data_IF_284144331870
#
_entry.id   IF_284144331870
#
_cell.length_a   1.000
_cell.length_b   1.000
_cell.length_c   1.000
_cell.angle_alpha   90.00
_cell.angle_beta   90.00
_cell.angle_gamma   90.00
#
_symmetry.space_group_name_H-M   'P 1'
#
loop_
_entity.id
_entity.type
_entity.pdbx_description
1 polymer ?
#
# COMPACT_ATOMS: atom_id res chain seq x y z
N UNK A 1 -10.92 91.26 28.28
CA UNK A 1 -10.55 90.40 27.79
C UNK A 1 -10.85 89.33 26.85
N UNK A 2 -10.51 89.62 25.40
CA UNK A 2 -11.71 89.06 24.09
C UNK A 2 -10.83 87.64 24.01
N UNK A 3 -11.29 86.57 24.57
CA UNK A 3 -10.48 84.84 24.23
C UNK A 3 -10.83 85.00 22.35
N UNK A 4 -10.02 84.75 21.44
CA UNK A 4 -10.09 84.36 20.56
C UNK A 4 -10.39 83.06 20.36
N UNK A 5 -11.29 82.24 19.60
CA UNK A 5 -11.24 80.66 18.87
C UNK A 5 -10.07 80.50 18.01
N UNK A 6 -9.43 79.45 18.22
CA UNK A 6 -8.34 79.15 17.17
C UNK A 6 -9.06 77.70 16.16
N UNK A 7 -9.36 78.59 15.39
CA UNK A 7 -9.48 77.96 13.84
C UNK A 7 -8.52 77.36 12.98
N UNK A 8 -8.76 76.10 13.69
CA UNK A 8 -7.43 74.85 12.79
C UNK A 8 -8.18 74.31 11.42
N UNK A 9 -7.10 74.95 10.43
CA UNK A 9 -7.61 74.74 9.52
C UNK A 9 -7.69 72.91 8.98
N UNK A 10 -9.16 72.90 7.80
CA UNK A 10 -10.21 72.04 7.63
C UNK A 10 -9.49 71.06 7.15
N UNK A 11 -8.68 71.20 6.30
CA UNK A 11 -7.78 70.39 5.17
C UNK A 11 -6.70 68.80 5.66
N UNK A 12 -6.69 69.08 7.34
CA UNK A 12 -5.89 68.00 7.97
C UNK A 12 -6.63 66.64 8.17
N UNK A 13 -8.15 67.24 8.64
CA UNK A 13 -8.92 66.04 8.62
C UNK A 13 -9.47 64.68 7.57
N UNK A 14 -9.27 65.39 6.30
CA UNK A 14 -9.54 64.60 5.26
C UNK A 14 -8.13 63.85 4.42
N UNK A 15 -7.28 63.79 5.03
CA UNK A 15 -6.18 63.07 4.76
C UNK A 15 -5.47 61.70 5.21
N UNK A 16 -6.34 62.17 7.09
CA UNK A 16 -6.03 61.40 7.62
C UNK A 16 -7.02 60.20 7.41
N UNK A 17 -8.49 60.48 7.07
CA UNK A 17 -9.12 59.60 6.86
C UNK A 17 -9.03 58.78 5.62
N UNK A 18 -8.65 59.29 4.71
CA UNK A 18 -8.57 58.72 2.92
C UNK A 18 -6.91 57.78 3.11
N UNK A 19 -6.15 58.02 4.24
CA UNK A 19 -4.95 56.95 4.51
C UNK A 19 -5.67 56.03 5.22
N UNK A 20 -6.50 55.87 6.12
CA UNK A 20 -7.04 54.85 7.10
C UNK A 20 -7.95 54.06 6.06
N UNK A 21 -8.73 54.54 5.41
CA UNK A 21 -9.52 53.63 4.44
C UNK A 21 -8.84 53.16 3.31
N UNK A 22 -7.22 53.63 2.59
CA UNK A 22 -7.04 53.50 1.41
C UNK A 22 -5.67 52.15 2.66
N UNK A 23 -5.48 52.13 4.18
CA UNK A 23 -5.17 50.96 4.39
C UNK A 23 -6.04 49.54 4.87
N UNK A 24 -7.24 50.20 5.28
CA UNK A 24 -8.01 49.01 5.44
C UNK A 24 -8.89 48.03 4.49
N UNK A 25 -8.60 49.17 3.05
CA UNK A 25 -9.10 48.43 1.77
C UNK A 25 -7.88 47.70 1.56
N UNK A 26 -6.59 47.51 1.66
CA UNK A 26 -5.67 47.58 1.21
C UNK A 26 -5.28 45.64 1.80
N UNK A 27 -5.80 46.04 3.94
CA UNK A 27 -5.66 45.02 4.62
C UNK A 27 -7.12 43.91 4.05
N UNK A 28 -8.22 44.80 3.77
CA UNK A 28 -9.20 43.68 3.45
C UNK A 28 -8.94 42.64 1.98
N UNK A 29 -8.40 43.12 0.86
CA UNK A 29 -7.65 43.05 -0.50
C UNK A 29 -6.80 42.20 0.02
N UNK A 30 -5.81 41.90 1.20
CA UNK A 30 -4.90 40.55 0.99
C UNK A 30 -5.68 39.96 2.08
N UNK A 31 -6.46 40.27 2.93
CA UNK A 31 -7.22 39.43 3.50
C UNK A 31 -7.92 38.07 2.74
N UNK A 32 -9.28 38.85 1.30
CA UNK A 32 -9.48 37.76 0.47
C UNK A 32 -9.08 37.38 -0.78
N UNK A 33 -7.53 38.00 -0.87
CA UNK A 33 -6.38 37.08 -1.69
C UNK A 33 -5.74 36.15 -0.60
N UNK A 34 -6.09 36.13 0.80
CA UNK A 34 -4.89 35.30 1.41
C UNK A 34 -6.33 33.92 1.75
N UNK A 35 -7.37 34.76 1.70
CA UNK A 35 -8.74 33.51 1.81
C UNK A 35 -9.03 32.66 0.39
N UNK A 36 -8.83 33.10 -0.28
CA UNK A 36 -9.22 32.44 -2.00
C UNK A 36 -7.98 31.61 -2.42
N UNK A 37 -6.65 31.57 -1.89
CA UNK A 37 -5.66 31.06 -1.96
C UNK A 37 -5.05 30.13 -1.04
N UNK A 38 -6.08 30.09 0.60
CA UNK A 38 -6.12 29.11 1.48
C UNK A 38 -7.73 27.93 0.40
N UNK A 39 -8.95 28.51 -0.04
CA UNK A 39 -9.56 27.94 -0.36
C UNK A 39 -9.08 26.93 -1.67
N UNK A 40 -8.41 27.72 -2.65
CA UNK A 40 -7.62 27.05 -3.67
C UNK A 40 -7.24 25.83 -3.14
N UNK A 41 -5.90 26.25 -2.50
CA UNK A 41 -5.22 25.34 -1.86
C UNK A 41 -5.84 24.07 -0.72
N UNK A 42 -6.84 24.36 -0.80
CA UNK A 42 -8.11 23.53 0.12
C UNK A 42 -8.29 22.02 -0.95
N UNK A 43 -9.03 22.69 -2.05
CA UNK A 43 -9.73 21.70 -2.85
C UNK A 43 -8.37 20.76 -3.61
N UNK A 44 -7.27 21.49 -3.99
CA UNK A 44 -6.04 21.38 -4.64
C UNK A 44 -5.17 20.05 -3.93
N UNK A 45 -5.61 20.05 -2.54
CA UNK A 45 -5.26 19.06 -1.79
C UNK A 45 -5.80 17.81 -1.96
N UNK A 46 -7.02 17.86 -2.53
CA UNK A 46 -8.36 16.43 -2.18
C UNK A 46 -7.72 16.07 -3.89
N UNK A 47 -7.51 17.27 -5.24
CA UNK A 47 -6.90 16.20 -6.37
C UNK A 47 -5.44 15.71 -6.07
N UNK A 48 -4.63 16.46 -5.28
CA UNK A 48 -3.71 15.31 -5.38
C UNK A 48 -3.74 13.70 -4.43
N UNK A 49 -4.67 14.14 -3.42
CA UNK A 49 -4.64 12.80 -2.85
C UNK A 49 -5.73 11.60 -4.32
N UNK A 50 -6.23 12.11 -5.02
CA UNK A 50 -7.21 11.58 -6.00
C UNK A 50 -5.90 11.24 -6.76
N UNK A 51 -5.18 11.90 -7.53
CA UNK A 51 -3.96 11.21 -8.16
C UNK A 51 -3.03 10.07 -7.49
N UNK A 52 -2.86 10.46 -6.68
CA UNK A 52 -1.60 9.79 -4.97
C UNK A 52 -2.80 7.84 -5.04
N UNK A 53 -3.79 8.20 -5.29
CA UNK A 53 -4.87 7.08 -5.04
C UNK A 53 -4.73 6.44 -6.64
N UNK A 54 -4.85 7.22 -7.86
CA UNK A 54 -4.99 6.27 -9.03
C UNK A 54 -3.56 5.61 -8.97
N UNK A 55 -2.69 6.35 -8.48
CA UNK A 55 -1.26 5.84 -8.53
C UNK A 55 -0.96 4.22 -7.74
N UNK A 56 -1.96 4.09 -6.78
CA UNK A 56 -2.04 3.15 -6.04
C UNK A 56 -2.80 2.06 -6.95
N UNK A 57 -3.86 2.30 -7.22
CA UNK A 57 -4.66 1.69 -8.02
C UNK A 57 -3.55 1.29 -8.83
N UNK A 58 -3.21 1.89 -9.92
CA UNK A 58 -2.37 1.26 -10.92
C UNK A 58 -1.07 0.42 -11.01
N UNK A 59 -0.52 0.72 -9.39
CA UNK A 59 0.95 0.28 -9.07
C UNK A 59 0.33 -1.51 -8.62
N UNK A 60 -0.41 -1.52 -7.90
CA UNK A 60 -1.22 -2.61 -7.11
C UNK A 60 -1.81 -3.38 -8.18
N UNK A 61 -2.63 -3.05 -9.37
CA UNK A 61 -3.17 -3.86 -10.57
C UNK A 61 -2.04 -4.19 -10.91
N UNK A 62 -0.77 -3.54 -11.65
CA UNK A 62 0.44 -4.10 -11.94
C UNK A 62 0.82 -5.36 -11.29
N UNK A 63 1.46 -5.45 -9.76
CA UNK A 63 1.91 -6.43 -9.05
C UNK A 63 0.93 -7.76 -8.96
N UNK A 64 -0.26 -7.37 -8.92
CA UNK A 64 -1.27 -8.09 -9.17
C UNK A 64 -1.42 -9.32 -10.43
N UNK A 65 -0.95 -8.34 -11.39
CA UNK A 65 -1.24 -9.12 -12.93
C UNK A 65 -0.05 -10.51 -13.09
N UNK A 66 0.93 -9.94 -12.65
CA UNK A 66 1.75 -11.84 -12.78
C UNK A 66 1.43 -12.94 -11.75
N UNK A 67 0.35 -12.84 -10.49
CA UNK A 67 -0.11 -13.46 -10.49
C UNK A 67 -1.64 -14.25 -10.86
N UNK A 68 -2.45 -12.99 -11.60
CA UNK A 68 -3.42 -13.17 -12.17
C UNK A 68 -3.46 -14.07 -13.83
N UNK A 69 -2.17 -13.43 -14.33
CA UNK A 69 -1.76 -13.95 -15.69
C UNK A 69 -1.19 -15.26 -15.55
N UNK A 70 -0.40 -15.47 -14.21
CA UNK A 70 0.17 -16.63 -14.49
C UNK A 70 0.34 -18.17 -14.84
N UNK A 71 -1.01 -18.74 -14.98
CA UNK A 71 -1.65 -19.65 -15.85
C UNK A 71 -1.15 -19.46 -17.26
N UNK A 72 -1.11 -18.41 -17.89
CA UNK A 72 -0.87 -18.34 -19.36
C UNK A 72 0.32 -17.99 -19.34
N UNK A 73 1.42 -17.52 -18.44
CA UNK A 73 2.70 -16.85 -18.34
C UNK A 73 3.96 -18.33 -18.06
N UNK A 74 3.03 -19.41 -17.14
CA UNK A 74 3.44 -20.52 -16.95
C UNK A 74 3.58 -21.64 -18.46
N UNK A 75 2.48 -21.52 -18.79
CA UNK A 75 2.26 -22.54 -19.82
C UNK A 75 3.32 -22.17 -21.35
N UNK A 76 2.75 -20.17 -21.32
CA UNK A 76 4.03 -19.99 -22.46
C UNK A 76 5.52 -19.89 -22.44
N UNK A 77 6.18 -19.33 -21.16
CA UNK A 77 7.61 -19.83 -20.84
C UNK A 77 7.58 -21.32 -20.58
N UNK A 78 6.74 -22.05 -20.39
CA UNK A 78 7.46 -23.42 -19.58
C UNK A 78 7.97 -23.30 -18.57
N UNK A 79 7.69 -22.27 -17.51
CA UNK A 79 7.75 -22.31 -16.30
C UNK A 79 7.25 -23.51 -15.12
N UNK A 80 8.29 -23.68 -14.20
CA UNK A 80 7.78 -24.60 -13.15
C UNK A 80 7.02 -23.42 -12.03
N UNK A 81 5.77 -23.72 -10.71
CA UNK A 81 5.36 -23.07 -10.17
C UNK A 81 6.72 -22.13 -9.33
N UNK A 82 7.43 -23.01 -8.68
CA UNK A 82 8.78 -22.14 -8.42
C UNK A 82 9.59 -21.13 -8.83
N UNK A 83 9.38 -20.84 -10.31
CA UNK A 83 9.69 -19.88 -10.90
C UNK A 83 9.11 -19.14 -10.90
N UNK A 84 7.08 -19.07 -10.96
CA UNK A 84 6.42 -18.45 -10.57
C UNK A 84 6.84 -17.26 -9.43
N UNK A 85 6.84 -17.95 -8.53
CA UNK A 85 7.26 -17.84 -7.11
C UNK A 85 8.70 -16.70 -7.53
N UNK A 86 9.72 -17.37 -7.85
CA UNK A 86 10.77 -16.13 -7.84
C UNK A 86 10.63 -14.86 -9.02
N UNK A 87 9.66 -15.01 -10.00
CA UNK A 87 9.24 -13.68 -10.45
C UNK A 87 8.94 -12.80 -9.75
N UNK A 88 8.30 -13.03 -8.47
CA UNK A 88 7.63 -12.40 -7.34
C UNK A 88 8.82 -11.92 -6.47
N UNK A 89 9.31 -12.74 -6.19
CA UNK A 89 10.67 -12.46 -5.30
C UNK A 89 11.17 -11.42 -6.19
N UNK A 90 12.14 -11.64 -6.67
CA UNK A 90 12.55 -10.39 -8.04
C UNK A 90 11.94 -8.83 -7.90
N UNK A 91 10.93 -9.05 -7.91
CA UNK A 91 10.30 -7.90 -8.14
C UNK A 91 10.04 -7.55 -6.45
N UNK A 92 9.70 -7.65 -5.08
CA UNK A 92 10.14 -7.69 -3.87
C UNK A 92 11.63 -7.49 -3.88
N UNK A 93 12.44 -7.91 -4.19
CA UNK A 93 13.96 -8.07 -3.81
C UNK A 93 14.45 -6.53 -4.47
N UNK A 94 13.81 -5.88 -5.49
CA UNK A 94 13.70 -4.84 -6.15
C UNK A 94 13.30 -3.84 -5.99
N UNK A 95 12.02 -3.67 -5.14
CA UNK A 95 11.06 -3.03 -4.36
C UNK A 95 11.93 -2.85 -2.88
N UNK A 96 12.50 -3.73 -2.68
CA UNK A 96 13.07 -3.73 -0.86
C UNK A 96 14.44 -3.07 -0.86
N UNK A 97 15.44 -2.72 -1.98
CA UNK A 97 16.69 -2.55 -2.59
C UNK A 97 16.26 -0.82 -2.37
N UNK A 98 15.23 -0.34 -3.38
CA UNK A 98 15.16 0.73 -3.75
C UNK A 98 14.24 1.76 -2.85
N UNK A 99 13.08 1.17 -1.87
CA UNK A 99 12.88 1.73 -0.87
C UNK A 99 13.45 2.65 0.46
N UNK A 100 14.67 2.59 0.50
CA UNK A 100 15.18 3.24 1.37
C UNK A 100 15.71 4.48 0.96
N UNK A 101 16.35 3.76 -0.50
CA UNK A 101 17.08 5.46 -0.75
C UNK A 101 16.02 5.75 -1.71
N UNK A 102 15.26 5.43 -2.16
CA UNK A 102 14.09 6.50 -2.57
C UNK A 102 13.61 7.64 -1.97
N UNK A 103 13.23 7.50 -0.38
CA UNK A 103 13.02 7.77 0.64
C UNK A 103 13.96 9.55 0.86
N UNK A 104 15.12 9.12 0.41
CA UNK A 104 15.91 10.16 0.36
C UNK A 104 16.02 10.63 -0.78
N UNK A 105 16.28 9.92 -2.16
CA UNK A 105 16.12 10.81 -3.05
C UNK A 105 14.70 11.48 -3.41
N UNK A 106 13.46 11.39 -3.30
CA UNK A 106 12.54 12.17 -3.32
C UNK A 106 12.37 13.77 -2.49
N UNK A 107 13.47 13.38 -1.77
CA UNK A 107 13.69 14.64 -1.11
C UNK A 107 14.68 15.97 -1.88
N UNK A 108 15.30 15.44 -2.53
CA UNK A 108 16.34 16.22 -3.33
C UNK A 108 15.41 16.28 -5.00
N UNK A 109 14.91 15.50 -5.33
CA UNK A 109 14.42 15.52 -7.15
C UNK A 109 13.22 15.99 -6.92
N UNK A 110 11.99 15.72 -5.84
CA UNK A 110 10.95 16.17 -5.30
C UNK A 110 9.66 14.98 -6.03
N UNK A 111 8.60 15.29 -5.22
CA UNK A 111 7.95 14.03 -5.79
C UNK A 111 7.28 14.15 -7.01
N UNK A 112 6.82 15.03 -7.79
CA UNK A 112 6.38 15.37 -9.04
C UNK A 112 7.48 14.37 -9.80
N UNK A 113 8.54 14.61 -10.06
CA UNK A 113 9.69 13.88 -10.83
C UNK A 113 9.71 12.50 -10.60
N UNK A 114 9.91 11.95 -9.18
CA UNK A 114 10.09 10.94 -9.03
C UNK A 114 8.84 9.84 -9.07
N UNK A 115 7.87 10.23 -8.87
CA UNK A 115 6.46 9.43 -9.05
C UNK A 115 5.94 9.32 -10.84
N UNK A 116 6.32 10.62 -11.38
CA UNK A 116 6.39 10.51 -12.75
C UNK A 116 7.59 9.55 -13.51
N UNK A 117 8.89 9.11 -12.89
CA UNK A 117 9.61 8.64 -13.81
C UNK A 117 9.66 7.43 -13.16
N UNK A 118 9.11 6.89 -11.52
CA UNK A 118 8.83 5.88 -11.27
C UNK A 118 7.38 5.02 -11.89
N UNK A 119 6.24 5.89 -12.41
CA UNK A 119 5.18 5.08 -13.19
C UNK A 119 6.14 4.85 -14.47
N UNK A 120 6.56 5.94 -15.36
CA UNK A 120 6.90 5.49 -16.26
C UNK A 120 8.30 4.25 -16.30
N UNK A 121 8.57 4.20 -15.34
CA UNK A 121 9.56 3.19 -15.43
C UNK A 121 8.85 1.96 -15.16
N UNK A 122 7.89 1.68 -14.41
CA UNK A 122 6.62 0.91 -14.49
C UNK A 122 6.28 0.44 -15.61
N UNK A 123 5.61 1.11 -16.20
CA UNK A 123 4.90 0.91 -17.33
C UNK A 123 5.89 0.77 -18.80
N UNK A 124 6.84 1.08 -18.47
CA UNK A 124 8.20 0.50 -19.79
C UNK A 124 8.52 -0.88 -19.43
N UNK A 125 9.03 -1.18 -17.91
CA UNK A 125 8.96 -2.77 -17.59
C UNK A 125 8.33 -3.85 -17.89
N UNK A 126 6.80 -3.16 -17.76
CA UNK A 126 5.87 -3.78 -18.12
C UNK A 126 5.66 -4.50 -19.61
N UNK A 127 5.98 -3.31 -20.80
CA UNK A 127 6.23 -3.59 -21.89
C UNK A 127 7.47 -4.31 -22.40
N UNK A 128 8.27 -4.47 -21.41
CA UNK A 128 9.40 -5.00 -22.02
C UNK A 128 9.26 -6.23 -21.37
N UNK A 129 8.38 -6.62 -20.32
CA UNK A 129 7.95 -8.14 -19.69
C UNK A 129 6.96 -8.45 -20.54
N UNK A 130 6.18 -8.09 -21.48
CA UNK A 130 5.58 -8.73 -22.29
C UNK A 130 5.95 -9.10 -23.57
N UNK A 131 7.27 -8.61 -23.89
CA UNK A 131 7.81 -8.73 -24.87
C UNK A 131 8.57 -10.00 -24.94
N UNK A 132 9.02 -10.48 -23.26
CA UNK A 132 9.96 -11.67 -22.74
C UNK A 132 10.32 -12.50 -23.79
N UNK A 133 11.38 -13.12 -23.81
CA UNK A 133 11.62 -14.53 -24.49
C UNK A 133 11.39 -15.71 -23.77
N UNK A 134 12.07 -15.58 -22.64
CA UNK A 134 12.59 -16.48 -21.69
C UNK A 134 12.19 -16.06 -20.30
N UNK A 135 12.68 -17.12 -19.43
CA UNK A 135 12.79 -16.56 -18.03
C UNK A 135 13.17 -15.48 -16.88
N UNK A 136 14.69 -15.93 -17.72
CA UNK A 136 16.16 -15.20 -17.41
C UNK A 136 15.50 -13.71 -17.92
N UNK A 137 15.34 -13.25 -18.79
CA UNK A 137 14.94 -11.91 -19.27
C UNK A 137 13.91 -11.77 -18.40
N UNK A 138 12.26 -12.23 -18.24
CA UNK A 138 11.31 -11.75 -17.07
C UNK A 138 11.93 -11.33 -16.02
N UNK A 139 12.67 -12.78 -15.63
CA UNK A 139 12.92 -12.35 -14.11
C UNK A 139 14.18 -11.25 -13.85
N UNK A 140 15.03 -10.46 -15.02
CA UNK A 140 15.76 -9.69 -14.60
C UNK A 140 14.88 -8.04 -15.08
N UNK A 141 13.92 -8.01 -15.21
CA UNK A 141 13.00 -6.68 -16.18
C UNK A 141 12.36 -7.01 -14.88
N UNK A 142 11.78 -8.32 -14.03
CA UNK A 142 10.64 -7.85 -12.67
C UNK A 142 11.32 -7.08 -11.62
N UNK A 143 13.15 -7.97 -11.60
CA UNK A 143 14.04 -6.71 -10.55
C UNK A 143 13.82 -5.76 -10.46
N UNK A 144 14.32 -5.07 -12.39
CA UNK A 144 14.79 -3.72 -12.02
C UNK A 144 13.07 -2.85 -12.00
N UNK A 145 11.97 -3.50 -12.58
CA UNK A 145 10.32 -3.12 -12.50
C UNK A 145 10.62 -2.97 -10.87
N UNK A 146 10.73 -3.68 -9.85
CA UNK A 146 10.45 -3.89 -8.44
C UNK A 146 11.65 -2.48 -8.26
N UNK A 147 12.49 -2.25 -8.32
CA UNK A 147 13.36 -1.00 -7.94
C UNK A 147 12.51 0.13 -8.57
N UNK A 148 11.60 0.15 -9.59
CA UNK A 148 10.74 1.45 -10.22
C UNK A 148 9.50 1.47 -8.97
N UNK A 149 8.92 0.58 -8.32
CA UNK A 149 8.09 0.28 -7.73
C UNK A 149 8.17 0.19 -6.00
N UNK A 150 9.26 0.28 -6.01
CA UNK A 150 10.27 0.55 -4.64
C UNK A 150 10.29 2.18 -4.47
N UNK A 151 9.74 2.85 -5.11
CA UNK A 151 9.70 4.48 -5.17
C UNK A 151 8.74 4.95 -4.81
N UNK A 152 7.48 4.07 -5.38
CA UNK A 152 6.49 4.87 -5.34
C UNK A 152 5.73 4.82 -3.95
N UNK A 153 5.68 4.34 -3.01
CA UNK A 153 5.30 4.42 -1.49
C UNK A 153 5.76 5.46 -0.53
N UNK A 154 7.09 5.59 -0.71
CA UNK A 154 7.66 6.76 -0.40
C UNK A 154 7.37 8.07 -0.78
N UNK A 155 7.48 8.06 -1.96
CA UNK A 155 7.35 9.35 -2.70
C UNK A 155 5.81 9.66 -2.48
N UNK A 156 4.29 9.04 -2.56
CA UNK A 156 3.23 9.38 -2.76
C UNK A 156 3.10 9.45 -0.91
N UNK A 157 3.55 9.49 -0.29
CA UNK A 157 3.59 9.42 1.50
C UNK A 157 3.81 10.52 1.73
N UNK A 158 5.24 10.74 0.90
CA UNK A 158 5.95 12.41 1.43
C UNK A 158 4.94 13.53 0.56
N UNK A 159 4.22 13.44 -0.08
CA UNK A 159 3.48 14.14 -1.09
C UNK A 159 2.34 14.60 -0.10
N UNK A 160 1.58 13.29 0.79
CA UNK A 160 0.96 13.62 1.55
C UNK A 160 0.59 14.72 2.65
N UNK A 161 2.01 14.17 3.22
CA UNK A 161 2.96 14.73 4.46
C UNK A 161 3.19 16.14 4.08
N UNK A 162 3.37 16.52 2.82
CA UNK A 162 3.94 18.43 2.20
C UNK A 162 3.04 18.84 1.98
N UNK A 163 1.60 18.22 1.42
CA UNK A 163 0.36 19.08 1.40
C UNK A 163 -0.97 19.15 2.51
N UNK A 164 -0.78 18.43 3.60
CA UNK A 164 -1.49 18.44 4.52
C UNK A 164 -1.09 18.35 6.07
N UNK A 165 -2.04 19.37 6.51
CA UNK A 165 -1.62 19.89 7.79
C UNK A 165 -1.74 18.65 8.76
N UNK A 166 -1.57 18.30 10.22
CA UNK A 166 -1.37 17.05 11.07
C UNK A 166 -2.78 16.69 10.87
N UNK A 167 -3.62 17.93 10.82
CA UNK A 167 -5.34 17.12 11.34
C UNK A 167 -5.62 17.19 9.58
N UNK A 168 -5.83 15.97 9.38
CA UNK A 168 -6.18 15.79 7.95
C UNK A 168 -5.94 14.61 7.45
N UNK A 169 -4.36 14.27 7.96
CA UNK A 169 -3.15 13.49 7.04
C UNK A 169 -3.35 11.80 6.89
N UNK A 170 -4.00 11.47 8.19
CA UNK A 170 -4.45 10.35 8.38
C UNK A 170 -5.43 9.92 7.56
N UNK A 171 -6.65 10.52 7.39
CA UNK A 171 -7.86 10.45 6.29
C UNK A 171 -6.90 10.61 5.01
N UNK A 172 -6.14 11.40 4.47
CA UNK A 172 -5.30 11.30 3.57
C UNK A 172 -5.01 10.14 2.99
N UNK A 173 -3.84 9.61 4.07
CA UNK A 173 -3.34 8.39 3.60
C UNK A 173 -4.46 7.28 3.83
N UNK A 174 -5.09 7.26 4.41
CA UNK A 174 -6.02 6.11 4.52
C UNK A 174 -6.80 6.33 3.24
N UNK A 175 -7.63 7.49 2.70
CA UNK A 175 -8.11 7.53 1.06
C UNK A 175 -6.97 6.81 -0.21
N UNK A 176 -5.87 7.89 0.14
CA UNK A 176 -5.00 7.42 -1.08
C UNK A 176 -4.57 5.46 -0.64
N UNK A 177 -4.31 4.82 0.34
CA UNK A 177 -3.62 3.65 0.36
C UNK A 177 -5.22 2.38 0.00
N UNK A 178 -6.43 2.85 -0.13
CA UNK A 178 -7.23 1.73 -0.66
C UNK A 178 -7.62 1.96 -2.03
N UNK A 179 -6.80 2.65 -2.84
CA UNK A 179 -6.28 2.16 -4.31
C UNK A 179 -5.68 0.90 -4.28
N UNK A 180 -4.62 0.42 -3.14
CA UNK A 180 -4.23 -0.76 -3.32
C UNK A 180 -5.38 -1.65 -3.42
N UNK A 181 -6.27 -1.82 -2.82
CA UNK A 181 -7.32 -2.94 -3.04
C UNK A 181 -8.23 -2.88 -4.19
N UNK A 182 -8.82 -1.62 -4.85
CA UNK A 182 -9.10 -1.14 -5.86
C UNK A 182 -7.96 -1.66 -7.29
N UNK A 183 -6.74 -1.58 -7.02
CA UNK A 183 -6.04 -2.01 -7.96
C UNK A 183 -6.00 -3.67 -8.19
N UNK A 184 -6.40 -4.31 -6.50
CA UNK A 184 -6.32 -6.03 -6.92
C UNK A 184 -7.94 -6.29 -7.32
N UNK A 185 -9.04 -5.66 -7.29
CA UNK A 185 -10.23 -5.34 -7.53
C UNK A 185 -10.17 -5.76 -9.21
N UNK A 186 -9.72 -4.54 -9.97
CA UNK A 186 -9.99 -3.64 -11.33
C UNK A 186 -8.87 -5.09 -11.43
N UNK A 187 -7.77 -5.39 -10.91
CA UNK A 187 -6.65 -6.83 -11.69
C UNK A 187 -7.33 -8.04 -11.89
N UNK A 188 -8.17 -8.56 -11.06
CA UNK A 188 -8.94 -9.82 -10.92
C UNK A 188 -10.22 -9.50 -11.86
N UNK A 189 -10.67 -8.59 -12.18
CA UNK A 189 -11.88 -8.32 -13.00
C UNK A 189 -11.84 -8.31 -14.59
N UNK A 190 -10.66 -7.62 -14.44
CA UNK A 190 -10.28 -6.74 -15.91
C UNK A 190 -8.95 -7.88 -17.09
N UNK A 191 -8.36 -8.15 -15.88
CA UNK A 191 -7.43 -9.09 -16.55
C UNK A 191 -7.59 -10.34 -17.62
N UNK A 192 -8.20 -10.74 -16.52
CA UNK A 192 -8.73 -11.96 -16.76
C UNK A 192 -9.29 -12.26 -18.43
N UNK A 193 -10.29 -11.43 -18.59
CA UNK A 193 -10.70 -11.11 -19.77
C UNK A 193 -10.04 -10.57 -21.05
N UNK A 194 -9.17 -9.74 -20.30
CA UNK A 194 -8.28 -9.26 -21.27
C UNK A 194 -7.30 -10.38 -22.11
N UNK A 195 -6.95 -11.33 -21.91
CA UNK A 195 -6.05 -12.15 -21.37
C UNK A 195 -6.71 -13.60 -22.37
N UNK A 196 -8.38 -13.98 -22.19
CA UNK A 196 -8.70 -14.55 -23.45
C UNK A 196 -9.26 -14.22 -24.17
N UNK A 197 -9.02 -12.70 -24.23
CA UNK A 197 -9.22 -12.04 -25.93
C UNK A 197 -8.10 -11.64 -26.70
N UNK A 198 -7.08 -11.00 -25.68
CA UNK A 198 -6.05 -10.41 -26.77
C UNK A 198 -4.47 -11.61 -26.89
N UNK A 199 -4.08 -12.00 -25.76
CA UNK A 199 -3.37 -12.96 -24.58
C UNK A 199 -3.04 -11.78 -23.30
N UNK A 200 -1.92 -12.63 -22.87
CA UNK A 200 -1.64 -12.59 -21.93
C UNK A 200 -0.53 -11.38 -22.19
N UNK A 201 0.13 -11.39 -23.05
CA UNK A 201 0.86 -10.32 -23.69
C UNK A 201 0.46 -8.90 -24.04
N UNK A 202 -0.77 -9.17 -24.71
CA UNK A 202 -1.21 -8.08 -25.08
C UNK A 202 -1.68 -7.33 -24.06
N UNK A 203 -2.33 -8.27 -22.85
CA UNK A 203 -2.82 -7.29 -21.36
C UNK A 203 -1.56 -6.69 -20.83
N UNK A 204 -0.53 -7.02 -21.02
CA UNK A 204 0.28 -6.29 -20.02
C UNK A 204 0.70 -5.15 -20.66
N UNK A 205 1.22 -5.56 -22.52
CA UNK A 205 1.01 -4.30 -23.33
C UNK A 205 0.29 -3.07 -22.66
N UNK A 206 -0.94 -3.44 -22.81
CA UNK A 206 -2.00 -2.44 -22.85
C UNK A 206 -2.13 -2.07 -21.47
N UNK A 207 -1.79 -2.83 -20.39
CA UNK A 207 -1.79 -2.03 -19.22
C UNK A 207 -0.91 -1.32 -18.83
N UNK A 208 0.48 -1.40 -19.28
CA UNK A 208 2.01 -0.92 -19.53
C UNK A 208 2.09 0.46 -20.26
N UNK A 209 1.25 0.65 -21.26
CA UNK A 209 0.75 1.92 -21.88
C UNK A 209 -0.36 2.18 -20.74
N UNK A 210 -1.03 2.13 -20.21
CA UNK A 210 -1.71 3.09 -19.62
C UNK A 210 -1.29 3.37 -18.42
N UNK A 211 -0.03 2.67 -17.81
CA UNK A 211 0.85 3.04 -17.04
C UNK A 211 1.86 4.02 -17.33
N UNK A 212 1.98 4.12 -18.43
CA UNK A 212 3.05 4.98 -19.51
C UNK A 212 2.37 6.58 -19.26
N UNK A 213 1.02 6.39 -20.38
CA UNK A 213 0.36 7.45 -19.88
C UNK A 213 -0.19 8.36 -19.03
N UNK A 214 -0.61 7.32 -17.69
CA UNK A 214 -0.75 7.89 -16.22
C UNK A 214 0.33 8.57 -15.43
N UNK A 215 1.84 8.53 -16.41
CA UNK A 215 3.20 9.11 -15.76
C UNK A 215 3.17 10.35 -16.14
N UNK A 216 2.55 10.32 -17.38
CA UNK A 216 1.95 11.88 -18.29
C UNK A 216 0.77 12.92 -17.77
N UNK A 217 -0.23 12.36 -17.08
CA UNK A 217 -1.63 12.91 -16.57
C UNK A 217 -0.03 12.93 -14.98
N UNK A 218 0.21 12.11 -14.19
CA UNK A 218 0.65 12.76 -12.93
C UNK A 218 1.60 13.98 -13.40
N UNK A 219 2.88 13.99 -14.25
CA UNK A 219 3.55 15.06 -14.20
C UNK A 219 2.70 16.27 -14.49
N UNK A 220 1.65 16.16 -15.39
CA UNK A 220 0.31 17.16 -15.58
C UNK A 220 -0.21 17.60 -14.12
N UNK A 221 -0.96 16.78 -13.41
CA UNK A 221 -1.39 17.04 -12.72
C UNK A 221 -0.88 17.29 -10.93
N UNK A 222 0.56 16.71 -10.59
CA UNK A 222 0.76 16.96 -9.41
C UNK A 222 2.12 17.94 -9.25
N UNK A 223 1.54 18.72 -8.26
CA UNK A 223 2.18 19.95 -8.26
C UNK A 223 3.35 19.72 -7.37
N UNK A 224 4.72 20.16 -7.14
CA UNK A 224 5.14 20.41 -6.18
C UNK A 224 4.38 21.10 -4.37
N UNK A 225 4.95 20.68 -3.35
CA UNK A 225 4.15 21.91 -2.31
C UNK A 225 4.63 23.03 -2.49
N UNK A 226 4.04 23.72 -2.00
CA UNK A 226 4.62 25.21 -1.53
C UNK A 226 5.75 25.41 -0.43
N UNK A 227 4.98 24.40 0.07
CA UNK A 227 5.88 23.90 1.70
C UNK A 227 7.12 23.35 1.27
N UNK A 228 8.25 23.55 0.57
CA UNK A 228 9.61 22.98 1.02
C UNK A 228 9.82 22.75 2.27
N UNK A 229 9.30 21.50 3.17
CA UNK A 229 9.85 21.34 4.25
C UNK A 229 11.30 21.48 4.83
N UNK A 230 11.06 22.96 5.52
CA UNK A 230 12.51 22.99 5.94
C UNK A 230 12.47 22.78 7.05
N UNK A 231 12.05 21.84 7.73
CA UNK A 231 12.79 20.97 9.00
C UNK A 231 13.91 20.11 8.59
N UNK A 232 14.87 20.69 9.83
CA UNK A 232 16.36 20.16 9.30
C UNK A 232 16.27 18.46 9.26
N UNK A 233 16.57 17.84 8.48
CA UNK A 233 17.42 16.67 8.54
C UNK A 233 17.37 16.03 10.17
N UNK A 234 16.59 15.33 10.50
CA UNK A 234 17.33 14.63 11.86
C UNK A 234 18.39 13.65 11.03
N UNK A 235 19.49 13.56 11.59
CA UNK A 235 19.95 13.02 10.97
C UNK A 235 19.89 11.55 11.09
N UNK A 236 19.98 10.55 9.99
CA UNK A 236 19.72 8.74 9.89
C UNK A 236 20.97 8.40 11.44
N UNK A 237 20.24 8.25 12.72
CA UNK A 237 21.08 7.50 13.86
C UNK A 237 21.18 6.28 13.51
N UNK A 238 21.86 5.90 12.83
CA UNK A 238 22.19 4.33 12.83
C UNK A 238 22.37 3.41 14.00
N UNK A 239 22.71 4.05 15.28
CA UNK A 239 22.67 3.27 16.88
C UNK A 239 21.01 3.13 17.11
N UNK A 240 20.33 4.10 16.32
CA UNK A 240 18.69 4.07 16.93
C UNK A 240 17.82 3.07 16.06
N UNK A 241 18.06 2.46 14.54
CA UNK A 241 18.09 1.70 13.64
C UNK A 241 18.55 0.24 14.51
N UNK A 242 20.07 -0.19 14.78
CA UNK A 242 20.02 -1.24 14.84
C UNK A 242 19.75 -1.63 16.40
N UNK A 243 19.10 -0.50 17.46
CA UNK A 243 18.50 -0.85 18.82
C UNK A 243 17.08 -0.96 18.79
N UNK A 244 16.84 -0.41 17.76
CA UNK A 244 14.74 -1.06 17.05
C UNK A 244 15.25 -2.55 16.71
N UNK A 245 16.00 -2.65 15.52
CA UNK A 245 16.15 -4.29 15.09
C UNK A 245 16.75 -5.34 16.30
N UNK A 246 17.30 -4.78 17.22
CA UNK A 246 17.46 -5.91 18.55
C UNK A 246 16.49 -5.83 19.60
N UNK A 247 14.91 -4.76 19.25
CA UNK A 247 14.00 -4.61 20.06
C UNK A 247 13.08 -5.85 20.15
N UNK A 248 13.10 -6.76 21.00
CA UNK A 248 11.89 -7.48 21.19
C UNK A 248 10.66 -7.58 20.80
N UNK A 249 10.12 -6.63 21.11
CA UNK A 249 8.87 -6.08 20.65
C UNK A 249 8.69 -6.01 19.34
N UNK A 250 9.49 -5.44 18.78
CA UNK A 250 10.09 -4.89 17.32
C UNK A 250 10.19 -6.01 16.60
N UNK A 251 11.08 -7.20 17.02
CA UNK A 251 11.34 -8.10 16.12
C UNK A 251 10.00 -9.52 16.26
N UNK A 252 9.36 -9.24 17.22
CA UNK A 252 7.78 -10.13 17.19
C UNK A 252 7.00 -9.91 16.07
N UNK A 253 6.74 -8.27 16.18
CA UNK A 253 5.57 -7.54 15.70
C UNK A 253 6.48 -7.64 14.08
N UNK A 254 8.19 -7.71 13.57
CA UNK A 254 8.22 -8.41 12.17
C UNK A 254 7.82 -9.28 11.73
N UNK A 255 8.54 -10.49 12.89
CA UNK A 255 7.90 -11.93 12.53
C UNK A 255 6.03 -12.02 12.23
N UNK A 256 5.61 -11.11 12.79
CA UNK A 256 3.94 -11.20 12.87
C UNK A 256 3.79 -10.67 11.25
N UNK A 257 4.76 -9.85 10.74
CA UNK A 257 4.38 -8.72 9.76
C UNK A 257 4.94 -10.24 8.56
N UNK A 258 6.06 -10.53 8.64
CA UNK A 258 6.47 -11.60 7.79
C UNK A 258 5.33 -12.58 7.45
N UNK A 259 4.58 -13.69 8.56
CA UNK A 259 4.13 -14.14 7.80
C UNK A 259 2.57 -13.85 7.60
N UNK A 260 2.05 -13.00 7.86
CA UNK A 260 0.94 -12.00 7.06
C UNK A 260 1.13 -11.79 5.40
N UNK A 261 2.39 -11.32 5.44
CA UNK A 261 3.32 -10.71 4.35
C UNK A 261 3.41 -12.37 2.82
N UNK A 262 3.93 -12.99 3.97
CA UNK A 262 4.11 -14.59 3.51
C UNK A 262 2.81 -15.17 2.72
N UNK A 263 1.97 -15.03 3.47
CA UNK A 263 0.69 -15.51 3.33
C UNK A 263 -0.26 -14.58 2.02
N UNK A 264 -0.05 -13.44 2.11
CA UNK A 264 -0.89 -12.14 1.40
C UNK A 264 -0.28 -12.85 0.34
N UNK A 265 0.79 -12.50 0.10
CA UNK A 265 1.78 -12.65 -1.48
C UNK A 265 1.75 -14.08 -2.15
N UNK A 266 2.06 -15.12 -1.45
CA UNK A 266 1.81 -16.29 -1.69
C UNK A 266 -0.06 -16.78 -2.15
N UNK A 267 -1.02 -16.54 -1.64
CA UNK A 267 -2.26 -16.12 -1.96
C UNK A 267 -2.40 -15.22 -3.21
N UNK A 268 -1.79 -14.52 -3.19
CA UNK A 268 -2.46 -13.13 -4.55
C UNK A 268 -1.25 -13.67 -5.60
N UNK A 269 -0.33 -14.71 -5.39
CA UNK A 269 0.48 -15.38 -6.66
C UNK A 269 -0.52 -16.46 -7.14
N UNK A 270 -0.88 -17.40 -6.38
CA UNK A 270 -1.02 -18.87 -6.63
C UNK A 270 -2.84 -19.08 -6.51
N UNK A 271 -3.68 -18.34 -6.20
CA UNK A 271 -4.91 -18.63 -6.15
C UNK A 271 -5.56 -18.56 -6.90
N UNK A 272 -5.01 -17.66 -8.20
CA UNK A 272 -5.76 -18.22 -9.62
C UNK A 272 -5.01 -19.31 -10.08
N UNK A 273 -4.00 -19.38 -9.89
CA UNK A 273 -3.46 -20.77 -10.87
C UNK A 273 -4.27 -22.23 -9.83
N UNK A 274 -4.26 -22.18 -8.41
CA UNK A 274 -4.86 -23.07 -7.82
C UNK A 274 -6.41 -23.52 -8.10
N UNK A 275 -6.89 -22.31 -8.43
CA UNK A 275 -8.30 -22.18 -9.12
C UNK A 275 -8.47 -22.41 -10.56
N UNK A 276 -7.50 -22.63 -11.52
CA UNK A 276 -7.96 -23.01 -12.98
C UNK A 276 -7.20 -24.16 -13.06
N UNK A 277 -5.94 -24.73 -12.39
CA UNK A 277 -5.02 -25.46 -12.06
C UNK A 277 -5.78 -26.96 -11.82
N UNK A 278 -6.01 -26.83 -10.76
CA UNK A 278 -6.59 -27.29 -9.73
C UNK A 278 -7.95 -27.88 -9.60
N UNK A 279 -9.16 -26.61 -9.56
CA UNK A 279 -10.15 -26.45 -9.20
C UNK A 279 -10.91 -26.57 -10.77
N UNK A 280 -10.53 -26.38 -11.67
CA UNK A 280 -10.49 -26.41 -12.61
C UNK A 280 -11.35 -25.49 -13.66
N UNK A 281 -11.70 -23.77 -12.51
CA UNK A 281 -12.52 -23.05 -12.91
C UNK A 281 -12.04 -22.37 -14.32
N UNK A 282 -12.80 -22.00 -15.21
CA UNK A 282 -12.50 -21.08 -15.93
C UNK A 282 -12.17 -19.52 -15.48
N UNK A 283 -10.79 -18.91 -15.61
CA UNK A 283 -9.87 -17.88 -15.44
C UNK A 283 -10.71 -17.13 -15.29
N UNK A 284 -11.54 -16.20 -15.67
CA UNK A 284 -12.83 -15.03 -15.69
C UNK A 284 -13.18 -15.37 -14.36
N UNK A 285 -13.51 -16.76 -14.28
CA UNK A 285 -14.05 -17.19 -12.69
C UNK A 285 -13.34 -17.03 -11.66
N UNK A 286 -11.95 -17.72 -11.75
CA UNK A 286 -11.02 -17.48 -10.86
C UNK A 286 -10.75 -15.69 -10.38
N UNK A 287 -10.67 -15.43 -11.09
CA UNK A 287 -10.45 -13.49 -11.36
C UNK A 287 -11.46 -12.55 -10.88
N UNK A 288 -12.46 -13.45 -10.79
CA UNK A 288 -13.95 -12.85 -9.79
C UNK A 288 -13.58 -13.27 -8.22
N UNK A 289 -13.14 -14.31 -8.04
CA UNK A 289 -13.00 -15.18 -6.27
C UNK A 289 -11.67 -14.03 -6.07
N UNK A 290 -10.68 -14.07 -6.72
CA UNK A 290 -9.23 -13.27 -6.40
C UNK A 290 -10.15 -11.64 -5.92
N UNK A 291 -10.97 -10.43 -7.59
CA UNK A 291 -11.64 -9.60 -7.28
C UNK A 291 -12.03 -9.41 -5.70
N UNK A 292 -13.09 -10.37 -5.54
CA UNK A 292 -13.99 -10.65 -4.12
C UNK A 292 -12.99 -10.09 -2.97
N UNK A 293 -11.61 -11.28 -2.89
CA UNK A 293 -10.91 -11.24 -2.05
C UNK A 293 -10.88 -10.07 -1.55
N UNK A 294 -10.38 -9.39 -2.39
CA UNK A 294 -9.78 -8.09 -2.28
C UNK A 294 -10.72 -6.88 -1.81
N UNK A 295 -12.28 -6.70 -2.37
CA UNK A 295 -13.07 -6.21 -2.36
C UNK A 295 -13.34 -6.37 -0.03
N UNK A 296 -13.74 -7.75 -0.03
CA UNK A 296 -13.85 -7.87 1.27
C UNK A 296 -12.34 -7.71 2.23
N UNK A 297 -10.94 -7.63 1.68
CA UNK A 297 -10.35 -7.27 2.34
C UNK A 297 -9.96 -6.32 2.47
N UNK A 298 -10.75 -4.70 1.96
CA UNK A 298 -10.66 -3.35 1.66
C UNK A 298 -12.09 -3.36 2.81
N UNK A 299 -13.07 -4.30 3.47
CA UNK A 299 -14.53 -4.03 3.87
C UNK A 299 -13.44 -4.61 5.50
N UNK A 300 -13.03 -5.69 5.30
CA UNK A 300 -11.67 -5.87 6.41
C UNK A 300 -11.08 -4.65 7.31
N UNK A 301 -10.08 -4.24 6.48
CA UNK A 301 -9.51 -3.51 7.13
C UNK A 301 -10.45 -2.33 7.46
N UNK A 302 -11.16 -1.92 7.55
CA UNK A 302 -12.21 -0.92 7.93
C UNK A 302 -12.82 -1.30 9.21
N UNK A 303 -13.45 -2.54 8.98
CA UNK A 303 -14.07 -3.01 10.21
C UNK A 303 -13.55 -3.56 11.28
N UNK A 304 -12.14 -4.10 11.23
CA UNK A 304 -11.03 -4.60 12.12
C UNK A 304 -10.57 -3.35 13.12
N UNK A 305 -10.76 -1.85 12.24
CA UNK A 305 -10.45 -0.83 13.22
C UNK A 305 -11.51 -0.64 13.98
N UNK A 306 -12.73 -0.32 13.40
CA UNK A 306 -13.75 -0.24 14.27
C UNK A 306 -13.91 -0.99 15.53
N UNK A 307 -13.99 -2.48 14.94
CA UNK A 307 -14.23 -3.11 15.81
C UNK A 307 -13.31 -3.10 17.13
N UNK A 308 -12.02 -2.73 17.07
CA UNK A 308 -10.93 -2.56 17.66
C UNK A 308 -11.35 -1.59 19.04
N UNK A 309 -12.02 -0.39 18.46
CA UNK A 309 -11.80 1.01 18.93
C UNK A 309 -13.33 0.63 19.66
N UNK A 310 -13.90 0.45 19.23
CA UNK A 310 -15.55 0.78 19.88
C UNK A 310 -16.21 -1.06 20.30
N UNK A 311 -15.81 -1.96 20.25
CA UNK A 311 -15.97 -3.38 20.72
C UNK A 311 -14.92 -4.00 22.00
N UNK A 312 -13.92 -3.68 21.70
CA UNK A 312 -12.48 -4.43 22.56
C UNK A 312 -12.00 -3.07 23.17
N UNK A 313 -12.04 -2.08 23.68
CA UNK A 313 -11.57 -1.36 24.09
C UNK A 313 -10.12 -1.08 23.59
N UNK A 314 -9.65 -0.65 21.98
CA UNK A 314 -8.58 -0.65 22.12
C UNK A 314 -7.87 -2.06 22.13
N UNK A 315 -7.93 -2.97 22.50
CA UNK A 315 -7.15 -3.92 22.46
C UNK A 315 -6.96 -4.53 21.64
N UNK A 316 -5.87 -4.30 20.32
CA UNK A 316 -4.92 -4.22 19.23
C UNK A 316 -4.78 -6.22 19.20
N UNK A 317 -4.07 -6.84 20.04
CA UNK A 317 -3.58 -8.29 19.98
C UNK A 317 -4.75 -9.20 20.02
N UNK A 318 -5.92 -8.44 21.24
CA UNK A 318 -6.79 -9.73 20.68
C UNK A 318 -7.63 -9.87 19.17
N UNK A 319 -7.70 -8.50 18.65
CA UNK A 319 -8.27 -8.24 17.44
C UNK A 319 -7.29 -9.15 16.18
N UNK A 320 -6.35 -9.10 16.44
CA UNK A 320 -5.29 -9.55 15.43
C UNK A 320 -4.99 -11.02 15.31
N UNK A 321 -4.95 -11.22 16.89
CA UNK A 321 -5.44 -12.81 17.30
C UNK A 321 -7.02 -13.48 16.66
N UNK A 322 -7.67 -13.00 16.55
CA UNK A 322 -9.04 -13.33 15.84
C UNK A 322 -8.42 -13.22 14.49
N UNK A 323 -8.01 -12.16 13.32
CA UNK A 323 -7.56 -12.42 12.41
C UNK A 323 -6.64 -13.39 11.63
N UNK A 324 -5.57 -14.12 12.92
CA UNK A 324 -5.07 -14.59 12.42
C UNK A 324 -5.95 -16.09 12.87
N UNK A 325 -6.64 -16.54 13.53
CA UNK A 325 -7.27 -17.22 13.72
C UNK A 325 -8.00 -17.65 12.31
N UNK A 326 -8.85 -17.09 12.01
CA UNK A 326 -9.31 -16.51 10.70
C UNK A 326 -8.69 -17.37 9.30
N UNK A 327 -7.63 -16.72 9.29
CA UNK A 327 -6.34 -16.72 8.24
C UNK A 327 -5.95 -17.93 8.26
N UNK A 328 -5.91 -18.89 9.69
CA UNK A 328 -5.64 -20.02 10.02
C UNK A 328 -6.47 -21.43 9.64
N UNK A 329 -7.87 -21.10 9.63
CA UNK A 329 -8.73 -21.53 9.66
C UNK A 329 -9.24 -21.64 8.16
N UNK A 330 -8.96 -20.79 7.41
CA UNK A 330 -9.46 -20.32 5.95
C UNK A 330 -7.89 -20.73 4.94
N UNK A 331 -6.90 -20.92 5.37
CA UNK A 331 -5.60 -21.36 4.80
C UNK A 331 -5.82 -23.37 4.62
N UNK A 332 -5.98 -23.32 6.37
CA UNK A 332 -6.79 -24.50 6.08
C UNK A 332 -8.03 -25.41 5.45
N UNK A 333 -8.66 -24.75 5.24
CA UNK A 333 -9.91 -25.13 4.46
C UNK A 333 -9.50 -25.10 3.13
N UNK A 334 -8.49 -23.81 2.45
CA UNK A 334 -8.18 -24.07 0.96
C UNK A 334 -6.90 -25.43 0.68
N UNK A 335 -6.41 -26.09 2.04
CA UNK A 335 -5.69 -27.48 2.07
C UNK A 335 -6.45 -28.15 1.71
N UNK A 336 -7.42 -28.12 2.75
CA UNK A 336 -8.54 -29.63 2.75
C UNK A 336 -9.27 -29.51 1.35
N UNK A 337 -9.43 -28.78 0.82
CA UNK A 337 -10.41 -28.42 -0.06
C UNK A 337 -9.76 -29.31 -1.75
N UNK A 338 -8.08 -28.43 -1.45
CA UNK A 338 -7.46 -29.54 -2.44
C UNK A 338 -7.13 -31.22 -2.40
N UNK A 339 -7.46 -31.49 -0.97
CA UNK A 339 -7.11 -33.23 -1.04
C UNK A 339 -8.80 -33.89 -1.20
N UNK A 340 -9.15 -32.65 -0.51
CA UNK A 340 -10.84 -33.72 -0.55
C UNK A 340 -11.45 -32.28 -1.53
N UNK A 341 -11.97 -32.71 -3.03
CA UNK A 341 -12.58 -32.15 -3.61
C UNK A 341 -14.46 -32.11 -3.31
N UNK A 342 -14.61 -32.63 -2.71
CA UNK A 342 -16.00 -33.04 -2.56
C UNK A 342 -16.29 -31.54 -1.29
N UNK A 343 -15.02 -31.06 -0.65
CA UNK A 343 -15.55 -29.69 0.37
C UNK A 343 -15.44 -28.36 -0.99
N UNK A 344 -15.41 -28.47 -2.04
CA UNK A 344 -15.45 -27.35 -2.82
C UNK A 344 -16.47 -26.48 -2.74
N UNK A 345 -17.77 -26.75 -1.94
CA UNK A 345 -18.66 -25.60 -1.68
C UNK A 345 -18.13 -24.83 -1.01
N UNK A 346 -16.92 -24.60 0.01
CA UNK A 346 -16.47 -24.21 1.27
C UNK A 346 -15.88 -23.29 0.47
N UNK A 347 -15.66 -23.31 -0.82
CA UNK A 347 -14.05 -22.70 -1.37
C UNK A 347 -14.53 -21.01 -1.42
N UNK A 348 -16.24 -20.62 -1.55
CA UNK A 348 -16.18 -19.05 -1.70
C UNK A 348 -16.10 -18.83 -0.09
N UNK A 349 -16.32 -19.67 0.88
CA UNK A 349 -16.19 -19.33 2.84
C UNK A 349 -14.89 -18.97 2.66
N UNK A 350 -13.76 -19.91 2.22
CA UNK A 350 -12.73 -20.24 2.52
C UNK A 350 -11.88 -18.82 1.97
N UNK A 351 -12.35 -18.05 0.66
CA UNK A 351 -11.64 -16.86 0.03
C UNK A 351 -12.18 -16.09 0.64
N UNK A 352 -13.57 -15.59 1.02
CA UNK A 352 -14.13 -15.11 1.57
C UNK A 352 -13.44 -14.38 3.12
N UNK A 353 -13.12 -15.60 3.99
CA UNK A 353 -12.22 -15.80 4.92
C UNK A 353 -11.04 -15.47 4.85
N UNK A 354 -10.09 -15.88 3.92
CA UNK A 354 -8.74 -15.37 3.59
C UNK A 354 -8.90 -13.66 3.39
N UNK A 355 -9.76 -12.79 2.53
CA UNK A 355 -9.75 -12.10 2.05
C UNK A 355 -9.87 -11.09 3.45
N UNK A 356 -10.90 -11.11 4.68
CA UNK A 356 -10.67 -10.58 5.67
C UNK A 356 -9.61 -10.56 5.94
N UNK A 357 -9.13 -11.71 6.58
CA UNK A 357 -8.00 -11.73 7.40
C UNK A 357 -6.56 -11.79 6.78
N UNK A 358 -6.44 -12.42 5.60
CA UNK A 358 -5.33 -12.20 4.86
C UNK A 358 -4.76 -11.04 4.23
N UNK A 359 -5.82 -10.12 3.81
CA UNK A 359 -5.64 -8.67 3.15
C UNK A 359 -6.09 -7.77 3.83
N UNK A 360 -6.89 -7.99 5.49
CA UNK A 360 -7.30 -6.76 5.84
C UNK A 360 -6.59 -6.58 7.03
N UNK A 361 -5.60 -7.19 7.03
CA UNK A 361 -4.57 -7.40 8.79
C UNK A 361 -3.58 -6.02 8.98
N UNK A 362 -3.53 -4.89 7.66
CA UNK A 362 -2.46 -4.20 8.28
C UNK A 362 -2.79 -2.40 8.63
N UNK A 363 -3.98 -2.59 8.79
CA UNK A 363 -4.65 -1.21 9.72
C UNK A 363 -4.23 -1.45 11.15
N UNK A 364 -4.59 -2.18 11.79
CA UNK A 364 -4.32 -3.35 12.86
C UNK A 364 -2.94 -3.40 13.58
N UNK A 365 -2.16 -4.09 12.81
CA UNK A 365 -0.94 -4.51 12.71
C UNK A 365 0.34 -2.87 12.63
N UNK A 366 -0.21 -1.96 11.78
CA UNK A 366 0.63 -0.25 11.72
C UNK A 366 0.15 -0.06 13.19
N UNK A 367 -1.06 0.10 13.19
CA UNK A 367 -1.76 0.81 15.19
C UNK A 367 -0.62 0.27 16.29
N UNK A 368 -0.90 -1.59 16.23
CA UNK A 368 0.28 -1.65 16.93
C UNK A 368 1.57 -1.49 17.13
N UNK A 369 2.22 -1.68 16.14
CA UNK A 369 3.61 -0.52 15.90
C UNK A 369 3.88 0.55 16.61
N UNK A 370 2.99 1.29 16.33
CA UNK A 370 2.56 2.86 16.34
C UNK A 370 2.68 2.90 17.82
N UNK A 371 1.82 2.07 18.54
CA UNK A 371 1.52 2.00 19.91
C UNK A 371 2.80 1.44 20.84
N UNK A 372 3.12 0.62 20.43
CA UNK A 372 4.90 0.02 20.45
C UNK A 372 5.93 0.39 21.38
N UNK A 373 6.02 2.09 20.34
CA UNK A 373 7.59 3.06 20.46
C UNK A 373 7.82 4.28 20.42
N UNK A 374 5.69 4.31 20.48
CA UNK A 374 5.06 6.03 20.51
C UNK A 374 5.44 6.63 19.27
N UNK A 375 5.24 7.68 19.19
CA UNK A 375 4.54 9.14 18.35
C UNK A 375 5.87 9.17 17.17
N UNK A 376 7.05 9.29 18.20
CA UNK A 376 8.55 9.81 17.70
C UNK A 376 9.19 8.81 16.95
N UNK A 377 8.65 7.63 17.08
CA UNK A 377 9.36 6.11 16.70
C UNK A 377 8.65 5.30 15.84
N UNK A 378 7.30 5.43 15.62
CA UNK A 378 6.69 5.21 15.05
C UNK A 378 6.73 4.68 13.33
N UNK A 379 7.40 5.72 12.67
CA UNK A 379 7.66 5.70 11.22
C UNK A 379 9.35 4.96 11.23
N UNK A 380 9.99 4.71 12.03
CA UNK A 380 10.84 3.80 12.13
C UNK A 380 10.63 2.46 12.64
N UNK A 381 9.75 2.13 13.12
CA UNK A 381 9.45 0.94 13.76
C UNK A 381 8.93 0.37 12.61
N UNK A 382 7.38 0.91 12.08
CA UNK A 382 7.15 0.89 10.69
C UNK A 382 8.06 0.30 9.76
N UNK A 383 8.98 0.66 9.19
CA UNK A 383 10.21 0.38 8.60
C UNK A 383 10.65 -0.85 8.67
N UNK A 384 11.55 -0.74 9.79
CA UNK A 384 11.91 -1.88 10.45
C UNK A 384 10.95 -3.44 10.42
N UNK A 385 9.99 -3.27 10.81
CA UNK A 385 8.66 -4.42 11.07
C UNK A 385 8.70 -4.79 9.65
N UNK A 386 8.17 -3.88 8.74
CA UNK A 386 7.99 -4.09 6.86
C UNK A 386 9.13 -4.75 6.27
N UNK A 387 10.30 -4.20 6.83
CA UNK A 387 11.69 -4.72 5.94
C UNK A 387 11.69 -5.83 6.83
N UNK A 388 11.30 -6.80 7.47
CA UNK A 388 11.21 -8.17 7.94
C UNK A 388 9.93 -8.55 7.50
N UNK A 389 8.67 -7.91 7.17
CA UNK A 389 7.58 -8.48 6.62
C UNK A 389 7.74 -8.93 5.27
N UNK A 390 8.61 -7.82 4.32
CA UNK A 390 8.96 -8.26 3.01
C UNK A 390 10.02 -9.49 2.63
N UNK A 391 10.89 -10.48 3.63
CA UNK A 391 10.94 -11.27 3.63
C UNK A 391 10.34 -12.65 3.50
N UNK A 392 8.91 -12.30 3.86
CA UNK A 392 7.94 -13.39 4.06
C UNK A 392 7.60 -13.36 2.23
N UNK A 393 7.18 -12.11 1.64
CA UNK A 393 6.75 -12.01 0.38
C UNK A 393 8.14 -12.81 -0.68
N UNK A 394 9.23 -12.11 0.00
CA UNK A 394 10.61 -12.54 -0.97
C UNK A 394 10.54 -14.41 -1.06
N UNK A 395 10.75 -15.00 0.33
CA UNK A 395 11.06 -16.56 0.71
C UNK A 395 10.03 -17.58 0.46
N UNK A 396 8.12 -17.01 0.53
CA UNK A 396 7.46 -17.99 0.62
C UNK A 396 6.57 -18.23 -0.29
N UNK A 397 6.63 -16.83 -1.76
CA UNK A 397 6.04 -17.51 -2.72
C UNK A 397 6.98 -18.67 -3.47
N UNK A 398 8.14 -18.77 -3.76
CA UNK A 398 8.84 -19.82 -4.28
C UNK A 398 8.66 -21.37 -3.62
N UNK A 399 8.90 -20.90 -2.45
CA UNK A 399 8.63 -21.86 -1.38
C UNK A 399 7.21 -22.87 -1.55
N UNK A 400 6.12 -22.24 -1.75
CA UNK A 400 5.08 -22.50 -2.25
C UNK A 400 4.86 -23.06 -3.51
N UNK A 401 5.51 -22.33 -4.36
CA UNK A 401 5.67 -23.03 -5.60
C UNK A 401 6.29 -24.28 -5.89
N UNK A 402 7.41 -24.34 -4.95
CA UNK A 402 7.90 -25.75 -4.72
C UNK A 402 7.87 -26.81 -4.21
N UNK A 403 6.80 -26.59 -3.18
CA UNK A 403 5.85 -27.44 -2.84
C UNK A 403 4.59 -27.96 -4.04
N UNK A 404 4.12 -27.35 -4.61
CA UNK A 404 3.12 -27.29 -5.49
C UNK A 404 4.18 -28.44 -6.57
N UNK A 405 5.24 -28.12 -7.14
CA UNK A 405 6.01 -28.65 -8.05
C UNK A 405 6.76 -30.31 -7.36
N UNK A 406 6.78 -29.96 -6.44
CA UNK A 406 7.43 -31.75 -6.25
C UNK A 406 5.94 -32.61 -5.28
N UNK A 407 5.01 -32.02 -5.34
CA UNK A 407 4.21 -33.06 -4.60
C UNK A 407 2.69 -33.19 -5.95
N UNK A 408 2.53 -32.45 -7.04
CA UNK A 408 1.81 -31.87 -7.95
C UNK A 408 0.29 -31.34 -7.37
N UNK A 409 0.37 -30.68 -5.58
CA UNK A 409 -0.98 -30.58 -5.03
C UNK A 409 -0.47 -29.47 -4.28
N UNK A 410 -1.45 -28.48 -4.58
CA UNK A 410 -1.76 -27.40 -3.87
C UNK A 410 -1.76 -27.34 -2.32
N UNK A 411 -2.74 -28.68 -1.99
CA UNK A 411 -2.94 -28.43 -0.59
C UNK A 411 -1.72 -28.64 0.57
N UNK A 412 -1.07 -28.96 0.48
CA UNK A 412 0.53 -28.65 0.88
C UNK A 412 1.15 -27.61 1.13
N UNK A 413 0.83 -26.67 -0.17
CA UNK A 413 1.44 -25.25 0.11
C UNK A 413 0.46 -24.14 0.77
N UNK A 414 -1.24 -24.67 0.73
CA UNK A 414 -1.81 -24.44 1.52
C UNK A 414 -1.75 -24.35 3.29
N UNK A 415 -1.17 -25.23 3.70
CA UNK A 415 -0.68 -25.96 4.78
C UNK A 415 0.59 -25.12 5.26
N UNK A 416 1.11 -24.95 4.69
CA UNK A 416 2.88 -23.78 4.51
C UNK A 416 1.89 -22.83 5.16
N UNK A 417 1.00 -21.93 4.57
CA UNK A 417 0.22 -20.82 4.90
C UNK A 417 -0.43 -20.55 6.71
N UNK A 418 -0.69 -22.13 6.66
CA UNK A 418 -1.67 -22.57 7.67
C UNK A 418 -0.96 -22.65 8.70
N UNK A 419 0.42 -23.19 8.49
CA UNK A 419 1.59 -22.81 9.28
C UNK A 419 2.28 -21.42 9.80
N UNK A 420 1.98 -20.76 8.50
CA UNK A 420 2.37 -19.17 9.17
C UNK A 420 1.52 -18.40 9.89
N UNK A 421 0.11 -18.85 9.74
CA UNK A 421 -1.04 -18.12 10.80
C UNK A 421 -0.87 -19.00 11.88
N UNK A 422 -0.58 -19.98 12.27
CA UNK A 422 0.33 -20.53 13.26
C UNK A 422 1.25 -20.22 13.90
N UNK A 423 2.12 -19.69 13.56
CA UNK A 423 3.54 -18.81 13.86
C UNK A 423 2.68 -17.33 14.42
N UNK A 424 2.27 -16.41 13.47
CA UNK A 424 1.09 -15.84 14.23
C UNK A 424 0.74 -16.15 15.70
N UNK A 425 0.29 -16.77 15.95
CA UNK A 425 -0.38 -17.21 17.06
C UNK A 425 0.02 -17.13 18.09
N UNK A 426 0.84 -17.98 17.68
CA UNK A 426 2.06 -18.26 18.94
C UNK A 426 3.06 -17.09 19.06
N UNK A 427 3.69 -15.87 18.55
CA UNK A 427 3.94 -15.05 18.02
C UNK A 427 3.71 -14.11 18.79
N UNK A 428 1.74 -13.80 18.63
CA UNK A 428 1.33 -13.29 19.43
C UNK A 428 0.93 -13.39 21.38
N UNK A 429 1.38 -15.08 21.38
CA UNK A 429 1.58 -15.07 23.20
C UNK A 429 2.67 -14.33 23.49
N UNK A 430 3.75 -14.11 22.81
CA UNK A 430 5.19 -13.82 23.37
C UNK A 430 5.30 -12.53 23.63
N UNK A 431 4.25 -11.70 22.45
CA UNK A 431 4.18 -10.64 22.84
C UNK A 431 3.74 -9.32 23.41
N UNK A 432 4.05 -8.71 24.72
CA UNK A 432 3.45 -8.02 25.86
C UNK A 432 2.58 -6.84 24.99
N UNK A 433 1.63 -6.94 25.28
CA UNK A 433 0.86 -5.56 25.01
C UNK A 433 1.03 -4.56 26.00
N UNK A 434 1.93 -3.11 25.74
CA UNK A 434 1.54 -2.54 26.61
C UNK A 434 -0.04 -1.85 27.47
N UNK A 435 0.17 -1.96 28.68
CA UNK A 435 -1.26 -1.33 29.48
C UNK A 435 -1.60 -0.24 28.86
N UNK A 436 -2.73 0.11 28.70
CA UNK A 436 -3.07 1.66 28.66
C UNK A 436 -3.72 2.05 29.57
N UNK A 437 -3.52 3.39 30.43
CA UNK A 437 -4.14 3.34 31.63
C UNK A 437 -5.40 4.20 30.64
N UNK A 438 -6.48 3.42 31.39
CA UNK A 438 -7.86 3.17 30.92
C UNK A 438 -8.56 4.96 31.13
N UNK A 439 -8.59 5.48 30.21
CA UNK A 439 -8.91 7.07 29.88
C UNK A 439 -10.45 6.88 30.42
N UNK A 440 -10.89 6.92 31.72
CA UNK A 440 -12.18 6.93 32.22
C UNK A 440 -12.73 8.06 31.50
N UNK A 441 -13.66 7.63 31.02
CA UNK A 441 -15.50 8.32 29.92
C UNK A 441 -15.55 9.43 30.46
#
# INVERSE_FOLDING_TARGET
MKVRPLFLPADCRTDGMDKIRRHERYQARNRSGRMMKNIQTFHYRWVIVGVLWLVHVLAFMNISSFGILAPFIKEDLHLSSVQIGFLISALSIGASISQMPAGLIVDFAGVRRMLTLAMGLIGLFLILFSLAPSYWIALTILLIYGMANGIVGPAASKSVLDWFPAVGRATAMGVKQTGVNFGGIFAGLLLPALAVFLSWRHSLLAVGLLEVASAALIYGLLKESPVRSGQPRRPIVWKKILRMVMDRDILILGGIAFCFMASQFSFSTYLILFLTQEMKFPIVKAGQYFALSFLIGAAGRVFWSMASDYFLAGQRKRILRLIALILFFSSLALGMISFWPALSPLLLVAVIAFGISGIGWNAIYLTMVGEAVGKESTGLATGVGYSIGFLGSLTCPPLFGFLVDRTDVYGYAWLLMTACAGAILLLLTLYKEKERPILSR
#
